data_IF_268047929298
#
_entry.id   IF_268047929298
#
_cell.length_a   1.000
_cell.length_b   1.000
_cell.length_c   1.000
_cell.angle_alpha   90.00
_cell.angle_beta   90.00
_cell.angle_gamma   90.00
#
_symmetry.space_group_name_H-M   'P 1'
#
loop_
_entity.id
_entity.type
_entity.pdbx_description
1 polymer ?
#
# COMPACT_ATOMS: atom_id res chain seq x y z
N UNK A 1 7.56 8.59 18.15
CA UNK A 1 7.35 9.31 16.51
C UNK A 1 6.08 8.54 15.47
N UNK A 2 4.90 8.47 16.17
CA UNK A 2 3.86 7.75 15.14
C UNK A 2 2.84 8.65 15.74
N UNK A 3 2.77 9.25 17.01
CA UNK A 3 2.11 10.22 17.51
C UNK A 3 1.98 11.64 17.47
N UNK A 4 3.41 11.76 16.73
CA UNK A 4 3.73 13.07 16.15
C UNK A 4 3.33 13.78 14.86
N UNK A 5 3.10 12.37 13.74
CA UNK A 5 2.68 12.01 12.24
C UNK A 5 1.13 11.92 12.40
N UNK A 6 0.47 11.32 13.48
CA UNK A 6 -0.98 11.72 13.48
C UNK A 6 -1.57 12.78 13.66
N UNK A 7 -0.73 13.78 14.84
CA UNK A 7 -1.41 15.17 14.74
C UNK A 7 -0.84 16.40 13.74
N UNK A 8 -0.14 15.90 12.76
CA UNK A 8 -0.29 16.56 11.68
C UNK A 8 -0.67 16.21 10.52
N UNK A 9 -0.93 14.69 10.23
CA UNK A 9 -1.32 14.20 9.38
C UNK A 9 -2.49 14.03 9.35
N UNK A 10 -3.16 13.85 10.76
CA UNK A 10 -4.52 13.47 10.99
C UNK A 10 -5.67 13.96 10.72
N UNK A 11 -5.52 15.43 10.61
CA UNK A 11 -6.82 16.79 10.23
C UNK A 11 -7.04 16.59 9.11
N UNK A 12 -5.80 16.49 7.94
CA UNK A 12 -6.26 16.66 6.81
C UNK A 12 -6.47 15.11 5.85
N UNK A 13 -6.58 14.04 6.66
CA UNK A 13 -7.29 12.69 5.85
C UNK A 13 -8.66 12.68 6.36
N UNK A 14 -9.13 13.82 7.45
CA UNK A 14 -11.00 13.63 7.27
C UNK A 14 -11.23 13.88 5.90
N UNK A 15 -10.81 14.97 5.30
CA UNK A 15 -11.14 16.11 3.89
C UNK A 15 -11.12 13.86 3.00
N UNK A 16 -10.31 13.41 3.18
CA UNK A 16 -9.89 12.62 2.34
C UNK A 16 -11.38 11.29 1.87
N UNK A 17 -11.99 11.19 2.60
CA UNK A 17 -13.26 10.25 2.49
C UNK A 17 -12.54 8.93 2.40
N UNK A 18 -13.85 8.36 0.98
CA UNK A 18 -13.27 7.32 0.08
C UNK A 18 -11.62 7.29 -0.55
N UNK A 19 -11.76 8.30 -1.02
CA UNK A 19 -10.04 8.29 -1.40
C UNK A 19 -8.81 7.86 -0.80
N UNK A 20 -9.09 8.02 0.47
CA UNK A 20 -8.19 7.05 1.61
C UNK A 20 -7.96 5.53 1.06
N UNK A 21 -8.89 5.05 0.37
CA UNK A 21 -8.89 3.72 -0.06
C UNK A 21 -7.41 3.49 -0.86
N UNK A 22 -7.54 4.57 -1.77
CA UNK A 22 -6.85 4.02 -2.82
C UNK A 22 -5.17 4.92 -2.61
N UNK A 23 -4.98 5.80 -1.59
CA UNK A 23 -4.08 6.43 -1.12
C UNK A 23 -3.25 5.49 -0.17
N UNK A 24 -3.97 5.07 0.39
CA UNK A 24 -2.99 3.68 1.67
C UNK A 24 -2.10 2.99 1.03
N UNK A 25 -2.87 2.51 -0.20
CA UNK A 25 -2.04 1.17 -0.78
C UNK A 25 -0.55 1.87 -1.95
N UNK A 26 -0.99 3.26 -2.15
CA UNK A 26 0.14 4.00 -2.99
C UNK A 26 1.48 4.27 -1.93
N UNK A 27 0.65 4.52 -0.68
CA UNK A 27 2.14 5.38 0.23
C UNK A 27 3.22 3.82 0.36
N UNK A 28 2.40 2.94 0.82
CA UNK A 28 3.27 1.19 1.37
C UNK A 28 3.55 1.08 -0.17
N UNK A 29 3.26 1.24 -1.45
CA UNK A 29 4.13 1.03 -2.60
C UNK A 29 5.10 1.87 -2.11
N UNK A 30 5.11 3.11 -2.23
CA UNK A 30 5.75 4.37 -2.86
C UNK A 30 7.00 3.57 -1.21
N UNK A 31 6.89 3.74 -0.20
CA UNK A 31 7.45 3.32 0.65
C UNK A 31 8.78 1.98 0.79
N UNK A 32 7.80 0.90 -0.06
CA UNK A 32 8.28 -0.49 -0.01
C UNK A 32 9.70 -0.33 -1.49
N UNK A 33 9.33 0.90 -2.47
CA UNK A 33 10.07 0.99 -3.46
C UNK A 33 11.51 1.79 -2.90
N UNK A 34 11.40 2.54 -1.83
CA UNK A 34 12.39 3.29 -0.74
C UNK A 34 13.08 2.16 0.32
N UNK A 35 12.61 0.81 -0.21
CA UNK A 35 13.27 -0.05 0.85
C UNK A 35 12.73 -0.31 2.08
N UNK A 36 11.33 -0.04 2.40
CA UNK A 36 10.72 0.00 3.67
C UNK A 36 10.05 -1.56 3.82
N UNK A 37 10.46 -2.01 4.56
CA UNK A 37 9.53 -3.58 4.62
C UNK A 37 8.18 -3.72 4.62
N UNK A 38 7.06 -3.89 3.61
CA UNK A 38 5.88 -3.07 3.88
C UNK A 38 5.07 -3.72 4.86
N UNK A 39 5.62 -4.84 5.91
CA UNK A 39 4.63 -5.24 7.25
C UNK A 39 4.82 -4.13 8.11
N UNK A 40 6.04 -2.70 7.76
CA UNK A 40 6.32 -1.94 8.87
C UNK A 40 5.57 -0.72 8.40
N UNK A 41 5.37 -0.59 7.44
CA UNK A 41 4.45 0.42 6.49
C UNK A 41 3.05 0.44 7.18
N UNK A 42 2.63 -1.07 6.77
CA UNK A 42 1.24 -1.24 7.64
C UNK A 42 0.95 -0.97 9.42
N UNK A 43 2.23 -1.60 9.86
CA UNK A 43 1.97 -1.50 11.32
C UNK A 43 1.75 0.01 11.57
N UNK A 44 2.73 0.62 10.94
CA UNK A 44 3.11 2.08 11.23
C UNK A 44 1.48 3.18 11.06
N UNK A 45 1.44 2.96 9.40
CA UNK A 45 0.07 3.78 8.82
C UNK A 45 -0.97 3.24 9.55
N UNK A 46 -1.68 1.72 10.11
CA UNK A 46 -2.57 1.32 11.01
C UNK A 46 -2.76 2.21 12.34
N UNK A 47 -1.98 1.93 12.42
CA UNK A 47 -1.48 2.85 14.15
C UNK A 47 -1.88 4.18 13.97
N UNK A 48 -1.66 4.92 13.55
CA UNK A 48 -1.95 6.69 12.77
C UNK A 48 -3.44 6.30 12.24
N UNK A 49 -3.96 5.51 11.43
CA UNK A 49 -5.25 5.22 11.34
C UNK A 49 -6.17 5.45 11.95
N UNK A 50 -6.03 4.03 12.62
CA UNK A 50 -6.86 4.17 14.07
C UNK A 50 -6.93 4.78 15.38
N UNK A 51 -5.90 5.96 14.91
CA UNK A 51 -5.81 7.46 16.13
C UNK A 51 -6.19 8.45 15.55
N UNK A 52 -6.69 8.74 14.12
CA UNK A 52 -7.03 9.60 13.47
C UNK A 52 -8.82 9.22 13.32
N UNK A 53 -9.59 10.04 13.88
CA UNK A 53 -10.64 9.76 13.98
C UNK A 53 -11.61 9.64 12.74
N UNK A 54 -11.07 8.84 11.40
CA UNK A 54 -11.37 8.74 10.23
C UNK A 54 -13.21 8.25 9.81
N UNK A 55 -13.51 8.84 9.18
CA UNK A 55 -15.03 8.46 9.14
C UNK A 55 -15.46 7.24 8.12
N UNK A 56 -14.04 6.63 7.80
CA UNK A 56 -14.24 5.01 6.87
C UNK A 56 -14.43 3.88 7.59
N UNK A 57 -15.12 3.00 7.33
CA UNK A 57 -14.98 1.80 8.36
C UNK A 57 -13.79 1.06 8.62
N UNK A 58 -13.86 0.43 9.84
CA UNK A 58 -12.28 0.04 9.83
C UNK A 58 -11.64 -1.69 9.27
N UNK A 59 -12.63 -2.08 8.96
CA UNK A 59 -12.77 -3.29 7.68
C UNK A 59 -12.19 -2.72 6.36
N UNK A 60 -12.62 -1.08 6.18
CA UNK A 60 -12.21 -1.14 4.87
C UNK A 60 -10.94 -0.45 4.27
N UNK A 61 -10.41 -0.09 5.64
CA UNK A 61 -9.06 0.71 6.09
C UNK A 61 -8.19 -0.38 5.99
N UNK A 62 -8.55 -1.99 6.61
CA UNK A 62 -7.60 -3.18 7.05
C UNK A 62 -7.46 -3.70 5.60
N UNK A 63 -8.22 -3.96 4.66
CA UNK A 63 -8.92 -4.17 3.52
C UNK A 63 -7.45 -4.02 2.47
N UNK A 64 -7.76 -2.06 2.40
CA UNK A 64 -6.78 -1.41 2.31
C UNK A 64 -5.09 -1.44 2.66
N UNK A 65 -5.24 -1.52 3.62
CA UNK A 65 -3.46 -1.72 4.68
C UNK A 65 -2.83 -3.16 3.60
N UNK A 66 -4.18 -4.19 3.73
CA UNK A 66 -3.48 -5.26 2.95
C UNK A 66 -3.32 -5.38 1.54
N UNK A 67 -4.19 -4.78 0.37
CA UNK A 67 -4.05 -4.62 -0.45
C UNK A 67 -2.39 -3.74 -0.79
N UNK A 68 -2.35 -2.74 0.09
CA UNK A 68 -1.04 -1.68 -0.04
C UNK A 68 0.19 -2.73 0.08
N UNK A 69 0.37 -3.61 0.69
CA UNK A 69 1.18 -5.19 1.07
C UNK A 69 1.28 -6.20 0.17
N UNK A 70 0.15 -6.69 -0.34
CA UNK A 70 -0.05 -7.56 -1.52
C UNK A 70 0.76 -6.48 -2.70
N UNK A 71 0.24 -5.63 -3.26
CA UNK A 71 1.19 -4.45 -4.17
C UNK A 71 2.10 -4.20 -3.99
N UNK A 72 2.80 -4.27 -2.82
CA UNK A 72 4.10 -4.14 -2.45
C UNK A 72 5.35 -4.93 -3.00
N UNK A 73 4.67 -6.11 -2.67
CA UNK A 73 5.32 -7.79 -2.57
C UNK A 73 5.40 -7.71 -4.27
N UNK A 74 4.39 -7.46 -5.22
CA UNK A 74 4.39 -6.83 -6.75
C UNK A 74 5.17 -6.56 -7.23
N UNK A 75 5.64 -5.40 -6.80
CA UNK A 75 6.20 -4.29 -7.55
C UNK A 75 7.53 -3.61 -6.50
N UNK A 76 7.57 -4.33 -5.49
CA UNK A 76 9.33 -4.09 -5.10
C UNK A 76 10.20 -4.70 -5.78
N UNK A 77 11.55 -3.51 -5.85
CA UNK A 77 12.78 -4.51 -6.50
C UNK A 77 13.44 -5.47 -5.07
N UNK A 78 13.12 -4.94 -3.83
CA UNK A 78 13.69 -5.70 -2.67
C UNK A 78 12.99 -6.75 -2.29
N UNK A 79 12.04 -6.99 -3.07
CA UNK A 79 11.49 -8.07 -2.21
C UNK A 79 12.17 -9.37 -3.17
N UNK A 80 11.61 -10.45 -1.98
CA UNK A 80 12.91 -11.75 -2.14
C UNK A 80 12.87 -12.41 -3.26
N UNK A 81 11.08 -12.83 -3.90
CA UNK A 81 10.81 -13.59 -5.31
C UNK A 81 10.96 -12.99 -6.08
N UNK A 82 11.18 -11.22 -6.34
CA UNK A 82 11.32 -10.71 -7.24
C UNK A 82 12.89 -10.74 -7.82
N UNK A 83 14.39 -10.64 -6.45
CA UNK A 83 15.37 -10.69 -6.54
C UNK A 83 15.27 -12.16 -7.27
N UNK A 84 15.20 -13.36 -7.06
CA UNK A 84 15.11 -14.87 -7.30
C UNK A 84 14.69 -14.81 -8.63
N UNK A 85 13.58 -14.09 -8.95
CA UNK A 85 12.64 -14.12 -10.54
C UNK A 85 14.03 -13.52 -11.16
N UNK A 86 14.64 -11.92 -10.68
CA UNK A 86 15.94 -11.45 -11.35
C UNK A 86 16.96 -12.16 -11.80
N UNK A 87 17.27 -13.19 -11.12
CA UNK A 87 18.72 -13.96 -11.16
C UNK A 87 18.11 -14.97 -12.24
N UNK A 88 17.21 -15.66 -12.01
CA UNK A 88 16.74 -17.27 -12.78
C UNK A 88 16.49 -16.21 -14.26
N UNK A 89 16.18 -15.14 -14.22
CA UNK A 89 15.95 -14.59 -15.71
C UNK A 89 16.85 -13.40 -16.18
N UNK A 90 18.05 -13.45 -15.98
CA UNK A 90 19.05 -12.58 -15.98
C UNK A 90 18.69 -11.31 -16.47
N UNK A 91 17.85 -10.84 -15.65
CA UNK A 91 17.13 -9.12 -15.73
C UNK A 91 17.37 -8.37 -14.45
N UNK A 92 17.68 -7.13 -14.37
CA UNK A 92 17.53 -6.50 -13.36
C UNK A 92 16.37 -6.48 -12.22
N UNK A 93 16.09 -6.40 -11.42
CA UNK A 93 15.09 -6.17 -10.34
C UNK A 93 13.88 -5.72 -10.97
N UNK A 94 14.56 -4.14 -11.01
CA UNK A 94 13.41 -3.48 -11.47
C UNK A 94 13.00 -3.66 -12.66
N UNK A 95 13.48 -4.27 -13.26
CA UNK A 95 12.40 -5.12 -14.47
C UNK A 95 11.45 -6.00 -14.35
N UNK A 96 11.53 -7.05 -13.22
CA UNK A 96 10.65 -7.56 -13.39
C UNK A 96 9.69 -6.82 -12.10
N UNK A 97 10.04 -6.14 -11.38
CA UNK A 97 9.50 -5.39 -10.49
C UNK A 97 8.06 -4.47 -11.43
N UNK A 98 8.74 -3.78 -12.09
CA UNK A 98 7.84 -2.30 -12.32
C UNK A 98 7.21 -3.11 -14.35
N UNK A 99 8.75 -3.33 -15.02
CA UNK A 99 8.12 -3.27 -16.42
C UNK A 99 7.08 -4.98 -16.53
N UNK A 100 7.46 -5.57 -15.62
CA UNK A 100 6.83 -6.94 -15.90
C UNK A 100 5.29 -6.82 -15.24
N UNK A 101 5.53 -6.60 -14.10
CA UNK A 101 4.35 -6.55 -12.52
C UNK A 101 3.82 -4.88 -12.67
N UNK A 102 4.24 -3.78 -13.22
CA UNK A 102 3.71 -2.72 -12.85
C UNK A 102 2.38 -2.40 -13.86
N UNK A 103 1.95 -3.29 -14.71
CA UNK A 103 0.85 -3.24 -15.36
C UNK A 103 -0.88 -3.88 -14.94
N UNK A 104 0.04 -5.32 -13.95
CA UNK A 104 -0.84 -5.87 -13.19
C UNK A 104 -1.11 -5.20 -12.06
N UNK A 105 0.20 -4.67 -11.31
CA UNK A 105 -0.15 -4.00 -9.79
C UNK A 105 -1.02 -2.56 -9.96
N UNK A 106 -1.03 -2.18 -11.34
CA UNK A 106 -1.95 -1.14 -11.46
C UNK A 106 -3.52 -1.17 -11.54
N UNK A 107 -3.70 -2.61 -12.53
CA UNK A 107 -5.24 -2.93 -12.59
C UNK A 107 -5.73 -3.96 -11.08
N UNK A 108 -4.68 -4.33 -10.91
CA UNK A 108 -5.26 -4.80 -9.51
C UNK A 108 -5.34 -3.65 -7.87
N UNK A 109 -4.41 -2.72 -7.82
CA UNK A 109 -4.62 -1.66 -7.51
C UNK A 109 -6.34 -1.02 -7.49
N UNK A 110 -6.63 -0.34 -8.75
CA UNK A 110 -7.86 -0.11 -9.22
C UNK A 110 -9.01 -0.71 -8.93
N UNK A 111 -8.84 -2.76 -9.01
CA UNK A 111 -9.58 -3.78 -9.07
C UNK A 111 -9.97 -3.64 -7.68
N UNK A 112 -8.59 -3.61 -6.83
CA UNK A 112 -8.89 -3.54 -4.95
C UNK A 112 -9.60 -3.23 -4.80
N UNK A 113 -9.83 -1.66 -4.70
CA UNK A 113 -10.19 -0.43 -4.45
C UNK A 113 -11.75 -0.26 -5.18
N UNK A 114 -12.22 -0.52 -6.13
CA UNK A 114 -13.76 -0.61 -6.16
C UNK A 114 -14.34 -2.17 -5.54
N UNK A 115 -13.64 -3.19 -5.15
CA UNK A 115 -14.65 -4.17 -4.60
C UNK A 115 -14.23 -3.61 -2.67
N UNK A 116 -13.27 -3.04 -2.44
CA UNK A 116 -13.05 -2.82 -1.10
C UNK A 116 -14.93 -1.38 -0.84
N UNK A 117 -14.83 -0.66 -2.18
CA UNK A 117 -15.73 -0.28 -1.66
C UNK A 117 -17.26 -0.41 -1.56
N UNK A 118 -17.20 -1.72 -2.49
CA UNK A 118 -18.44 -2.14 -2.78
C UNK A 118 -18.69 -3.55 -1.86
N UNK A 119 -17.71 -3.44 -1.10
CA UNK A 119 -17.87 -4.74 0.16
C UNK A 119 -18.19 -4.13 1.65
N UNK A 120 -17.75 -2.78 1.46
CA UNK A 120 -17.93 -1.91 3.13
C UNK A 120 -18.59 -0.89 2.63
N UNK A 121 -19.67 -0.36 1.88
CA UNK A 121 -21.11 0.53 1.71
C UNK A 121 -22.08 -0.63 1.38
#
# INVERSE_FOLDING_TARGET
MALALSKVVGPNLSHLSWGLLFVIPVVIVLLALLGIHPLVSITLLGQVLLTSQVTIPTLAIALALNVGGALSYLVSPFEGAIVLISDLADVPPTTVAIKYNGWFGLWFLLLSTVVIYFFTN
#
